data_IF_513438768750
#
_entry.id   IF_513438768750
#
_cell.length_a   1.000
_cell.length_b   1.000
_cell.length_c   1.000
_cell.angle_alpha   90.00
_cell.angle_beta   90.00
_cell.angle_gamma   90.00
#
_symmetry.space_group_name_H-M   'P 1'
#
loop_
_entity.id
_entity.type
_entity.pdbx_description
1 polymer ?
#
# COMPACT_ATOMS: atom_id res chain seq x y z
N UNK A 1 -41.43 -30.22 42.58
CA UNK A 1 -40.40 -29.30 43.76
C UNK A 1 -39.65 -28.81 42.77
N UNK A 2 -39.42 -27.23 42.81
CA UNK A 2 -38.38 -26.38 42.06
C UNK A 2 -38.48 -26.15 40.37
N UNK A 3 -38.30 -24.83 40.40
CA UNK A 3 -38.13 -24.20 39.05
C UNK A 3 -36.99 -24.36 38.31
N UNK A 4 -36.79 -24.48 37.04
CA UNK A 4 -35.97 -23.29 36.37
C UNK A 4 -36.39 -23.11 34.87
N UNK A 5 -36.62 -21.79 34.64
CA UNK A 5 -37.02 -20.86 33.54
C UNK A 5 -35.52 -20.64 32.67
N UNK A 6 -35.75 -21.23 31.24
CA UNK A 6 -34.73 -20.34 30.47
C UNK A 6 -35.54 -19.68 29.75
N UNK A 7 -35.57 -18.12 29.20
CA UNK A 7 -36.00 -17.46 28.17
C UNK A 7 -34.50 -17.58 27.19
N UNK A 8 -35.28 -18.20 26.07
CA UNK A 8 -34.67 -17.11 24.55
C UNK A 8 -36.08 -16.77 24.13
N UNK A 9 -36.43 -15.32 24.06
CA UNK A 9 -36.96 -14.98 23.04
C UNK A 9 -37.27 -14.85 21.20
N UNK A 10 -37.18 -15.71 20.59
CA UNK A 10 -37.25 -15.47 18.90
C UNK A 10 -38.15 -14.72 18.97
N UNK A 11 -37.71 -13.06 18.33
CA UNK A 11 -38.43 -12.04 18.09
C UNK A 11 -37.76 -11.88 16.28
N UNK A 12 -38.31 -12.45 15.20
CA UNK A 12 -39.05 -12.44 13.85
C UNK A 12 -38.90 -11.19 13.31
N UNK A 13 -38.50 -10.94 12.70
CA UNK A 13 -38.41 -9.70 10.88
C UNK A 13 -39.56 -10.04 11.07
N UNK A 14 -40.38 -8.97 10.73
CA UNK A 14 -41.39 -7.93 10.02
C UNK A 14 -40.82 -6.79 8.84
N UNK A 15 -40.51 -7.35 7.91
CA UNK A 15 -40.61 -6.04 6.92
C UNK A 15 -41.61 -5.35 6.94
N UNK A 16 -41.80 -4.20 6.84
CA UNK A 16 -42.43 -2.91 5.77
C UNK A 16 -41.69 -2.26 4.82
N UNK A 17 -41.67 -2.39 3.84
CA UNK A 17 -41.88 -1.90 2.83
C UNK A 17 -42.44 -0.40 2.75
N UNK A 18 -41.55 0.73 2.75
CA UNK A 18 -42.09 2.16 2.77
C UNK A 18 -41.18 2.52 1.71
N UNK A 19 -41.06 2.78 0.77
CA UNK A 19 -40.87 3.11 -0.49
C UNK A 19 -40.99 4.92 -0.37
N UNK A 20 -40.30 5.34 0.24
CA UNK A 20 -39.61 6.90 -0.14
C UNK A 20 -38.48 7.35 -0.68
N UNK A 21 -38.48 7.46 -1.97
CA UNK A 21 -37.67 8.01 -2.29
C UNK A 21 -37.49 9.46 -1.67
N UNK A 22 -36.57 10.03 -0.93
CA UNK A 22 -36.06 11.10 -0.84
C UNK A 22 -34.75 10.87 -1.22
N UNK A 23 -35.07 11.69 -2.69
CA UNK A 23 -33.76 11.99 -3.15
C UNK A 23 -33.44 13.08 -2.65
N UNK A 24 -32.33 13.79 -1.42
CA UNK A 24 -32.01 14.07 -0.89
C UNK A 24 -31.46 15.36 -1.09
N UNK A 25 -32.02 16.47 -1.99
CA UNK A 25 -30.79 17.61 -2.18
C UNK A 25 -29.97 17.84 -1.26
N UNK A 26 -28.67 17.72 -1.08
CA UNK A 26 -27.69 17.86 -0.47
C UNK A 26 -27.55 19.22 -0.70
N UNK A 27 -27.60 19.93 0.42
CA UNK A 27 -27.26 21.68 0.24
C UNK A 27 -25.95 21.61 0.13
N UNK A 28 -25.49 22.36 -1.25
CA UNK A 28 -24.53 22.52 -1.22
C UNK A 28 -24.28 23.51 -0.25
N UNK A 29 -22.97 22.80 0.76
CA UNK A 29 -22.53 23.51 2.28
C UNK A 29 -21.47 24.72 0.93
N UNK A 30 -22.13 26.01 2.07
CA UNK A 30 -20.89 27.29 1.59
C UNK A 30 -19.97 26.77 1.72
N UNK A 31 -18.55 27.03 0.68
CA UNK A 31 -17.22 26.64 0.33
C UNK A 31 -16.45 27.26 1.80
N UNK A 32 -15.83 26.37 2.15
CA UNK A 32 -15.50 26.66 4.17
C UNK A 32 -14.30 27.84 3.36
N UNK A 33 -13.92 28.82 4.17
CA UNK A 33 -12.83 30.01 3.60
C UNK A 33 -11.40 29.08 4.34
N UNK A 34 -10.32 29.59 3.87
CA UNK A 34 -8.83 29.46 4.21
C UNK A 34 -8.84 30.01 5.57
N UNK A 35 -9.15 31.48 5.33
CA UNK A 35 -9.14 32.08 7.00
C UNK A 35 -9.63 30.96 8.34
N UNK A 36 -9.93 29.73 8.23
CA UNK A 36 -10.31 28.94 9.49
C UNK A 36 -9.50 28.64 10.02
N UNK A 37 -8.47 28.34 8.91
CA UNK A 37 -6.36 27.90 9.23
C UNK A 37 -5.40 29.16 9.30
N UNK A 38 -6.34 30.86 9.49
CA UNK A 38 -5.27 31.68 9.18
C UNK A 38 -4.16 31.63 11.24
N UNK A 39 -3.14 32.04 11.04
CA UNK A 39 -2.08 31.65 11.55
C UNK A 39 -1.15 31.26 11.32
N UNK A 40 0.19 31.05 11.84
CA UNK A 40 1.55 30.13 11.58
C UNK A 40 1.81 29.31 12.23
N UNK A 41 2.29 28.12 11.35
CA UNK A 41 1.87 26.68 11.67
C UNK A 41 3.76 26.00 11.35
N UNK A 42 4.03 25.14 12.84
CA UNK A 42 5.16 24.89 12.39
C UNK A 42 5.43 23.10 11.96
N UNK A 43 5.97 22.59 10.65
CA UNK A 43 5.86 21.35 10.43
C UNK A 43 6.58 20.79 11.14
N UNK A 44 5.73 20.00 11.84
CA UNK A 44 6.35 18.43 12.82
C UNK A 44 7.05 17.84 12.12
N UNK A 45 7.15 17.34 10.50
CA UNK A 45 7.91 16.73 10.05
C UNK A 45 9.18 17.33 10.09
N UNK A 46 9.75 18.22 10.35
CA UNK A 46 10.80 19.14 10.23
C UNK A 46 11.71 18.72 11.99
N UNK A 47 10.94 17.95 13.15
CA UNK A 47 11.58 18.25 14.59
C UNK A 47 11.60 16.49 14.51
N UNK A 48 11.52 15.49 13.47
CA UNK A 48 11.99 13.90 13.24
C UNK A 48 12.91 13.85 13.59
N UNK A 49 14.11 14.85 13.62
CA UNK A 49 15.45 14.44 13.27
C UNK A 49 16.31 14.72 15.08
N UNK A 50 15.59 14.97 15.98
CA UNK A 50 15.66 15.51 16.80
C UNK A 50 16.18 14.04 17.75
N UNK A 51 17.16 13.81 18.62
CA UNK A 51 17.31 12.89 19.71
C UNK A 51 16.67 12.55 20.00
N UNK A 52 15.52 13.61 21.02
CA UNK A 52 14.24 13.27 21.63
C UNK A 52 13.10 12.42 21.30
N UNK A 53 13.57 12.18 19.90
CA UNK A 53 12.34 11.33 19.22
C UNK A 53 12.91 10.02 19.34
N UNK A 54 13.93 9.59 19.59
CA UNK A 54 14.53 8.38 20.15
C UNK A 54 13.47 6.97 20.61
N UNK A 55 13.45 7.51 21.62
CA UNK A 55 12.04 7.50 22.83
C UNK A 55 11.21 6.73 22.32
N UNK A 56 10.37 7.61 21.43
CA UNK A 56 9.24 7.13 20.72
C UNK A 56 8.97 6.35 19.65
N UNK A 57 10.68 6.12 18.82
CA UNK A 57 10.52 5.24 17.65
C UNK A 57 10.66 3.97 18.25
N UNK A 58 11.36 3.69 19.82
CA UNK A 58 11.37 2.66 20.59
C UNK A 58 10.02 2.32 20.80
N UNK A 59 9.49 2.75 21.63
CA UNK A 59 8.16 2.78 21.89
C UNK A 59 7.13 2.23 20.86
N UNK A 60 6.93 2.91 19.58
CA UNK A 60 6.58 2.51 18.14
C UNK A 60 6.77 1.05 17.70
N UNK A 61 8.08 1.03 18.02
CA UNK A 61 8.51 -0.46 17.51
C UNK A 61 7.73 -1.57 18.53
N UNK A 62 7.93 -1.18 19.89
CA UNK A 62 7.74 -1.87 20.36
C UNK A 62 6.16 -2.27 20.88
N UNK A 63 5.45 -1.31 20.19
CA UNK A 63 3.56 -1.52 20.15
C UNK A 63 3.88 -2.46 18.91
N UNK A 64 4.78 -2.01 17.77
CA UNK A 64 4.08 -2.90 16.31
C UNK A 64 4.39 -4.43 16.55
N UNK A 65 5.64 -5.03 17.38
CA UNK A 65 6.16 -5.93 17.95
C UNK A 65 5.02 -6.88 18.69
N UNK A 66 4.48 -6.04 19.60
CA UNK A 66 3.41 -6.82 20.63
C UNK A 66 2.33 -7.04 19.66
N UNK A 67 1.73 -6.23 18.62
CA UNK A 67 0.74 -6.51 17.50
C UNK A 67 1.15 -7.41 16.98
N UNK A 68 2.50 -7.80 16.23
CA UNK A 68 2.53 -8.43 15.36
C UNK A 68 2.53 -10.31 15.79
N UNK A 69 3.46 -9.72 17.15
CA UNK A 69 4.02 -11.10 17.89
C UNK A 69 5.44 -11.99 17.57
N UNK A 70 6.22 -11.42 16.48
CA UNK A 70 7.52 -11.81 15.88
C UNK A 70 8.45 -11.16 16.26
N UNK A 71 8.58 -9.61 16.65
CA UNK A 71 10.08 -8.88 17.00
C UNK A 71 10.37 -8.23 15.69
N UNK A 72 9.80 -7.84 14.64
CA UNK A 72 10.06 -7.98 13.28
C UNK A 72 10.23 -6.14 13.12
N UNK A 73 9.84 -5.34 13.95
CA UNK A 73 10.03 -4.15 13.96
C UNK A 73 11.22 -3.77 14.51
N UNK A 74 11.53 -2.32 14.32
CA UNK A 74 13.00 -1.69 15.05
C UNK A 74 12.66 -0.25 15.03
N UNK A 75 13.28 0.49 15.49
CA UNK A 75 13.17 1.72 15.51
C UNK A 75 13.29 2.66 14.86
N UNK A 76 14.29 2.21 13.69
CA UNK A 76 14.40 2.62 11.86
C UNK A 76 13.07 2.45 11.28
N UNK A 77 12.57 1.32 11.37
CA UNK A 77 11.23 1.06 10.64
C UNK A 77 9.97 2.26 11.01
N UNK A 78 10.06 2.89 12.47
CA UNK A 78 9.34 3.98 13.08
C UNK A 78 9.08 5.16 12.95
N UNK A 79 10.95 5.38 12.44
CA UNK A 79 11.39 6.61 11.86
C UNK A 79 10.98 6.69 10.64
N UNK A 80 11.63 5.83 9.78
CA UNK A 80 10.84 5.33 8.62
C UNK A 80 9.67 5.58 8.35
N UNK A 81 8.83 5.16 9.18
CA UNK A 81 7.01 5.18 8.82
C UNK A 81 6.98 6.93 9.05
N UNK A 82 7.33 7.58 10.32
CA UNK A 82 6.49 9.13 10.59
C UNK A 82 7.13 10.01 9.42
N UNK A 83 8.76 9.67 8.51
CA UNK A 83 8.88 10.66 7.63
C UNK A 83 8.20 10.15 6.79
N UNK A 84 7.62 9.07 5.94
CA UNK A 84 6.87 8.71 5.06
C UNK A 84 5.39 9.53 5.73
N UNK A 85 5.32 9.17 6.60
CA UNK A 85 3.58 9.98 6.66
C UNK A 85 3.90 12.01 7.02
N UNK A 86 4.96 12.25 6.97
CA UNK A 86 4.91 13.58 7.72
C UNK A 86 5.64 13.99 6.50
N UNK A 87 6.01 13.49 5.40
CA UNK A 87 6.91 13.77 3.97
C UNK A 87 6.29 15.42 3.41
N UNK A 88 7.33 16.07 3.22
CA UNK A 88 7.09 17.69 3.13
C UNK A 88 8.25 18.78 2.46
N UNK A 89 8.10 19.39 1.22
CA UNK A 89 9.23 20.01 0.89
C UNK A 89 9.64 21.17 0.97
N UNK A 90 8.65 21.52 2.27
CA UNK A 90 8.57 22.71 3.08
C UNK A 90 8.81 22.89 4.05
N UNK A 91 9.47 24.15 4.96
CA UNK A 91 9.72 24.02 6.46
C UNK A 91 8.08 24.15 6.95
N UNK A 92 7.79 25.42 7.64
CA UNK A 92 6.85 26.04 8.45
C UNK A 92 5.56 26.48 7.15
N UNK A 93 4.29 27.05 7.35
CA UNK A 93 3.11 27.46 6.71
C UNK A 93 3.16 28.82 7.67
N UNK A 94 2.45 30.00 6.77
CA UNK A 94 2.11 30.89 7.25
C UNK A 94 0.89 31.34 6.46
N UNK A 95 -0.38 31.21 6.80
CA UNK A 95 -2.29 31.60 6.57
C UNK A 95 -2.79 32.77 6.58
N UNK A 96 -2.70 33.71 5.80
CA UNK A 96 -3.34 35.03 6.07
C UNK A 96 -4.44 34.82 5.30
N UNK A 97 -5.58 35.19 5.60
CA UNK A 97 -7.21 35.05 4.88
C UNK A 97 -6.73 33.83 3.81
N UNK A 98 -7.06 34.15 2.14
CA UNK A 98 -7.10 33.24 1.08
C UNK A 98 -5.49 33.12 0.62
N UNK A 99 -4.63 33.11 1.60
CA UNK A 99 -2.72 33.17 1.12
C UNK A 99 -2.67 32.14 1.81
N UNK A 100 -1.50 31.20 1.41
CA UNK A 100 -0.50 30.54 2.43
C UNK A 100 0.99 30.34 2.03
N UNK A 101 1.79 30.91 2.75
CA UNK A 101 3.31 31.49 2.94
C UNK A 101 4.00 29.91 2.56
N UNK A 102 4.56 29.60 1.86
CA UNK A 102 5.07 28.04 2.36
C UNK A 102 6.38 28.98 2.54
N UNK A 103 7.51 28.17 4.02
CA UNK A 103 8.76 28.77 4.29
C UNK A 103 9.51 27.01 3.70
N UNK A 104 11.08 28.08 3.47
CA UNK A 104 12.08 26.70 4.03
C UNK A 104 12.36 26.35 5.47
N UNK A 105 12.94 24.97 5.02
CA UNK A 105 13.18 24.80 7.09
C UNK A 105 14.59 25.86 7.43
N UNK A 106 15.21 27.15 6.76
CA UNK A 106 14.99 28.41 6.76
C UNK A 106 14.87 28.99 7.65
N UNK A 107 13.44 28.97 7.44
CA UNK A 107 12.69 30.17 7.46
C UNK A 107 12.44 31.69 6.53
N UNK A 108 13.32 31.08 5.31
CA UNK A 108 13.14 31.94 3.90
C UNK A 108 11.97 31.46 3.61
N UNK A 109 11.07 32.92 2.71
CA UNK A 109 10.09 32.44 2.22
C UNK A 109 10.19 32.04 0.92
N UNK A 110 9.53 30.60 0.44
CA UNK A 110 9.82 29.84 -0.89
C UNK A 110 9.12 29.62 -2.20
N UNK A 111 7.56 30.45 -1.41
CA UNK A 111 6.53 30.25 -2.05
C UNK A 111 5.14 31.36 -1.40
N UNK A 112 4.80 31.91 -2.37
CA UNK A 112 3.20 32.78 -1.68
C UNK A 112 2.24 32.85 -2.69
N UNK A 113 1.25 31.53 -2.40
CA UNK A 113 0.14 30.99 -3.08
C UNK A 113 -1.29 31.41 -2.61
N UNK A 114 -1.87 31.95 -3.26
CA UNK A 114 -3.64 32.56 -3.17
C UNK A 114 -4.50 31.21 -3.98
N UNK A 115 -5.16 31.18 -2.89
CA UNK A 115 -6.39 29.33 -3.34
C UNK A 115 -7.58 30.83 -3.16
N UNK A 116 -8.65 29.82 -4.01
CA UNK A 116 -9.99 29.91 -3.58
C UNK A 116 -10.68 28.39 -3.37
N UNK A 117 -11.72 28.23 -2.07
CA UNK A 117 -12.05 27.20 -1.70
C UNK A 117 -13.18 26.60 -2.85
N UNK A 118 -12.54 25.30 -3.05
CA UNK A 118 -13.31 24.13 -4.09
C UNK A 118 -14.17 22.80 -3.11
N UNK A 119 -14.50 23.80 -1.78
CA UNK A 119 -15.62 22.78 -1.50
C UNK A 119 -15.12 21.54 -0.24
N UNK A 120 -16.05 20.85 -0.11
CA UNK A 120 -15.76 19.77 1.07
C UNK A 120 -15.61 18.32 0.61
N UNK A 121 -15.04 17.26 1.25
CA UNK A 121 -15.22 15.79 0.74
C UNK A 121 -15.15 15.31 1.67
N UNK A 122 -15.95 14.33 2.41
CA UNK A 122 -16.38 13.68 3.45
C UNK A 122 -16.17 12.51 3.06
N UNK A 123 -14.70 11.71 3.95
CA UNK A 123 -14.35 10.65 3.53
C UNK A 123 -14.64 9.46 5.06
N UNK A 124 -14.44 8.32 4.82
CA UNK A 124 -14.65 7.23 5.87
C UNK A 124 -13.27 7.06 6.42
N UNK A 125 -12.53 7.16 7.45
CA UNK A 125 -11.72 6.52 8.15
C UNK A 125 -11.96 5.64 9.02
N UNK A 126 -12.17 4.03 8.87
CA UNK A 126 -12.74 3.39 9.72
C UNK A 126 -13.68 3.24 10.10
N UNK A 127 -14.49 3.49 11.16
CA UNK A 127 -15.68 3.29 11.37
C UNK A 127 -16.05 5.28 11.86
N UNK A 128 -15.43 5.81 11.67
CA UNK A 128 -15.37 7.31 11.67
C UNK A 128 -15.20 8.12 10.18
N UNK A 129 -15.98 9.37 10.46
CA UNK A 129 -16.15 9.90 8.96
C UNK A 129 -15.16 11.60 9.53
N UNK A 130 -14.36 11.98 8.57
CA UNK A 130 -13.64 13.27 8.47
C UNK A 130 -13.83 14.08 7.22
N UNK A 131 -13.75 15.26 7.10
CA UNK A 131 -13.65 16.09 5.92
C UNK A 131 -12.69 16.79 5.48
N UNK A 132 -12.04 16.43 4.42
CA UNK A 132 -11.27 17.34 3.45
C UNK A 132 -12.03 18.31 2.85
N UNK A 133 -11.18 19.72 3.46
CA UNK A 133 -11.54 21.11 3.21
C UNK A 133 -10.70 21.17 1.58
N UNK A 134 -11.09 21.59 0.71
CA UNK A 134 -10.53 21.56 -1.04
C UNK A 134 -10.01 22.65 -1.37
N UNK A 135 -8.93 23.49 -1.86
CA UNK A 135 -8.61 24.92 -1.82
C UNK A 135 -7.69 24.73 -3.47
N UNK A 136 -8.05 25.06 -3.88
CA UNK A 136 -6.97 25.19 -5.53
C UNK A 136 -7.13 26.78 -5.99
N UNK A 137 -5.54 26.32 -6.27
CA UNK A 137 -4.59 27.47 -6.40
C UNK A 137 -5.12 28.53 -7.49
N UNK A 138 -5.04 29.88 -7.26
CA UNK A 138 -5.92 30.79 -8.47
C UNK A 138 -4.08 31.82 -8.37
N UNK A 139 -2.99 31.78 -7.34
CA UNK A 139 -2.00 32.81 -8.00
C UNK A 139 -1.51 31.66 -9.25
N UNK A 140 -1.01 32.88 -10.28
CA UNK A 140 -0.16 32.64 -11.19
C UNK A 140 1.47 32.05 -11.11
N UNK A 141 1.85 32.20 -9.61
CA UNK A 141 3.19 32.12 -9.12
C UNK A 141 4.21 30.60 -9.84
N UNK A 142 4.75 30.74 -10.70
CA UNK A 142 5.50 29.32 -10.86
C UNK A 142 6.16 28.59 -10.03
N UNK A 143 6.01 29.09 -8.91
CA UNK A 143 6.88 28.41 -7.69
C UNK A 143 5.55 27.55 -6.61
N UNK A 144 4.09 27.93 -6.93
CA UNK A 144 3.28 27.61 -6.06
C UNK A 144 2.68 26.22 -7.02
N UNK A 145 3.33 26.13 -8.69
CA UNK A 145 2.62 24.85 -9.16
C UNK A 145 2.63 23.40 -8.63
N UNK A 146 3.28 23.13 -7.59
CA UNK A 146 3.37 21.89 -7.01
C UNK A 146 2.15 21.93 -5.93
N UNK A 147 1.70 23.11 -5.64
CA UNK A 147 0.78 23.42 -3.98
C UNK A 147 -0.93 23.78 -5.00
N UNK A 148 -0.54 23.18 -6.29
CA UNK A 148 -1.88 23.58 -6.75
C UNK A 148 -3.57 22.88 -6.40
N UNK A 149 -3.54 22.11 -6.15
CA UNK A 149 -4.63 21.27 -5.27
C UNK A 149 -4.03 20.90 -3.39
N UNK A 150 -4.92 21.50 -2.97
CA UNK A 150 -4.29 21.43 -1.63
C UNK A 150 -5.99 21.13 -0.59
N UNK A 151 -5.42 20.22 -0.04
CA UNK A 151 -6.62 19.96 0.99
C UNK A 151 -6.31 19.72 2.61
N UNK A 152 -6.86 19.89 3.26
CA UNK A 152 -6.91 20.42 4.76
C UNK A 152 -7.72 20.08 5.43
N UNK A 153 -7.65 18.60 6.83
CA UNK A 153 -8.14 18.42 7.51
C UNK A 153 -8.87 20.09 8.93
N UNK A 154 -9.79 19.47 9.33
CA UNK A 154 -9.99 20.68 10.67
C UNK A 154 -9.07 20.74 11.77
N UNK A 155 -8.55 21.76 11.69
CA UNK A 155 -7.47 22.02 13.44
C UNK A 155 -8.11 21.17 14.79
N UNK A 156 -7.47 20.39 15.32
CA UNK A 156 -8.07 19.36 16.35
C UNK A 156 -6.67 19.31 16.84
N UNK A 157 -7.47 18.49 18.42
CA UNK A 157 -6.35 18.20 19.16
C UNK A 157 -6.83 17.03 20.00
N UNK A 158 -5.89 16.15 20.48
CA UNK A 158 -6.41 14.77 20.73
C UNK A 158 -6.26 14.72 22.81
N UNK A 159 -7.22 14.91 23.30
CA UNK A 159 -7.32 15.01 24.50
C UNK A 159 -6.37 15.91 25.81
N UNK A 160 -5.94 17.10 24.81
CA UNK A 160 -4.99 18.03 25.61
C UNK A 160 -3.76 18.55 24.76
N UNK A 161 -3.77 17.31 24.10
CA UNK A 161 -1.82 17.36 23.26
C UNK A 161 -2.35 18.80 22.41
N UNK A 162 -0.96 18.91 21.76
CA UNK A 162 -0.77 20.16 20.48
C UNK A 162 -2.13 20.04 19.66
N UNK A 163 -2.54 21.00 19.41
CA UNK A 163 -2.96 21.66 18.56
C UNK A 163 -2.24 22.04 17.22
N UNK A 164 -2.98 20.74 16.03
CA UNK A 164 -2.33 20.90 14.81
C UNK A 164 -3.41 20.63 14.08
N UNK A 165 -3.31 20.13 12.31
CA UNK A 165 -3.98 19.91 11.14
C UNK A 165 -3.33 19.25 10.37
N UNK A 166 -3.76 18.29 9.64
CA UNK A 166 -3.26 17.31 8.59
C UNK A 166 -3.60 18.00 6.78
N UNK A 167 -2.59 17.83 6.11
CA UNK A 167 -2.77 18.25 4.91
C UNK A 167 -2.33 17.41 3.86
N UNK A 168 -2.68 17.16 2.28
CA UNK A 168 -1.94 17.02 1.29
C UNK A 168 -1.80 18.23 0.00
N UNK A 169 -1.14 17.90 -0.98
CA UNK A 169 -1.21 18.79 -1.87
C UNK A 169 -0.02 18.34 -2.62
N UNK A 170 -0.59 18.90 -4.30
CA UNK A 170 0.34 18.62 -5.63
C UNK A 170 -0.51 19.18 -6.58
N UNK A 171 0.14 18.56 -7.87
CA UNK A 171 -0.46 19.14 -9.57
C UNK A 171 -1.40 18.01 -9.96
N UNK A 172 -1.70 17.37 -9.15
CA UNK A 172 -2.74 16.17 -10.45
C UNK A 172 -4.14 16.83 -9.95
N UNK A 173 -4.89 16.18 -9.37
CA UNK A 173 -6.67 16.67 -8.43
C UNK A 173 -6.97 16.12 -7.25
N UNK A 174 -7.98 17.02 -6.68
CA UNK A 174 -8.42 16.84 -5.48
C UNK A 174 -8.98 14.87 -5.42
N UNK A 175 -9.15 14.38 -6.24
CA UNK A 175 -9.36 12.74 -6.30
C UNK A 175 -8.36 12.20 -6.08
N UNK A 176 -7.10 12.26 -6.51
CA UNK A 176 -5.92 11.93 -6.80
C UNK A 176 -5.61 12.11 -5.54
N UNK A 177 -5.63 13.51 -4.52
CA UNK A 177 -5.19 13.65 -3.06
C UNK A 177 -5.68 13.27 -2.38
N UNK A 178 -6.85 12.54 -2.67
CA UNK A 178 -8.00 11.83 -1.63
C UNK A 178 -7.90 10.05 -1.80
N UNK A 179 -8.72 9.66 -2.84
CA UNK A 179 -8.78 8.46 -3.45
C UNK A 179 -7.66 7.86 -3.47
N UNK A 180 -6.23 7.92 -3.88
CA UNK A 180 -5.11 7.27 -4.13
C UNK A 180 -4.65 6.96 -2.86
N UNK A 181 -4.41 5.20 -3.16
CA UNK A 181 -3.73 4.28 -1.98
C UNK A 181 -2.46 4.95 -1.40
N UNK A 182 -1.61 5.21 -2.74
CA UNK A 182 -0.23 5.91 -2.38
C UNK A 182 -0.46 6.74 -1.00
N UNK A 183 -1.28 7.83 -1.22
CA UNK A 183 -1.41 8.69 -0.18
C UNK A 183 -2.20 8.16 0.97
N UNK A 184 -2.38 6.55 1.31
CA UNK A 184 -3.54 7.22 2.50
C UNK A 184 -2.58 6.76 3.80
N UNK A 185 -1.33 6.93 3.88
CA UNK A 185 -0.74 7.27 5.32
C UNK A 185 -0.03 8.38 5.19
N UNK A 186 0.09 9.16 3.90
CA UNK A 186 0.37 10.76 3.89
C UNK A 186 -0.23 11.42 4.63
N UNK A 187 0.33 12.13 5.76
CA UNK A 187 -0.29 12.63 6.74
C UNK A 187 0.90 14.23 6.98
N UNK A 188 1.18 14.97 6.24
CA UNK A 188 1.93 15.83 6.49
C UNK A 188 0.88 16.94 7.60
N UNK A 189 1.85 17.06 9.06
CA UNK A 189 1.08 17.71 10.20
C UNK A 189 1.69 19.14 10.83
N UNK A 190 0.94 19.73 10.74
CA UNK A 190 1.14 21.29 10.79
C UNK A 190 0.65 21.88 12.45
N UNK A 191 1.02 22.17 13.20
CA UNK A 191 1.14 22.49 14.46
C UNK A 191 1.24 23.64 14.97
N UNK A 192 0.67 24.39 16.13
CA UNK A 192 0.73 25.62 16.84
C UNK A 192 1.76 25.85 16.54
N UNK A 193 2.52 27.68 16.55
CA UNK A 193 3.67 28.09 16.26
C UNK A 193 4.02 27.89 17.92
N UNK A 194 4.00 27.93 18.70
CA UNK A 194 4.50 27.87 19.81
C UNK A 194 4.69 26.18 20.33
N UNK A 195 4.53 24.97 19.48
CA UNK A 195 4.94 24.04 19.45
C UNK A 195 6.52 23.57 19.95
N UNK A 196 6.82 22.91 20.79
CA UNK A 196 8.18 22.44 20.28
C UNK A 196 8.48 20.68 20.46
N UNK A 197 9.59 20.59 20.09
CA UNK A 197 9.97 19.12 20.45
C UNK A 197 9.28 17.71 21.49
N UNK A 198 9.29 18.86 22.66
CA UNK A 198 9.10 18.46 23.55
C UNK A 198 7.47 17.91 23.77
N UNK A 199 6.70 18.90 23.26
CA UNK A 199 5.45 18.75 22.66
C UNK A 199 4.76 17.55 21.83
N UNK A 200 6.23 17.66 20.62
CA UNK A 200 5.69 16.33 19.55
C UNK A 200 6.03 15.14 20.53
N UNK A 201 6.85 15.18 21.02
CA UNK A 201 7.68 13.38 22.03
C UNK A 201 6.44 13.37 23.14
N UNK A 202 5.90 14.37 23.90
CA UNK A 202 4.86 13.49 24.49
C UNK A 202 3.35 13.37 23.85
N UNK A 203 3.30 13.88 22.68
CA UNK A 203 2.17 13.54 21.44
C UNK A 203 2.16 12.48 21.56
N UNK A 204 3.39 12.30 20.77
CA UNK A 204 3.83 10.41 19.96
C UNK A 204 3.70 9.69 21.05
N UNK A 205 4.85 9.94 22.00
CA UNK A 205 4.44 8.73 23.23
C UNK A 205 3.39 8.09 23.68
N UNK A 206 2.23 9.12 23.63
CA UNK A 206 0.89 8.90 24.13
C UNK A 206 -0.02 7.98 22.30
N UNK A 207 0.43 8.75 21.66
CA UNK A 207 -0.01 7.81 20.59
C UNK A 207 0.46 6.65 20.49
N UNK A 208 1.76 6.37 20.80
CA UNK A 208 2.68 5.34 20.62
C UNK A 208 1.97 3.74 20.14
N UNK A 209 1.25 3.57 20.68
CA UNK A 209 0.59 2.08 20.66
C UNK A 209 -0.20 2.58 19.38
N UNK A 210 -0.93 3.41 18.96
CA UNK A 210 -1.63 3.37 18.15
C UNK A 210 -1.21 3.66 16.44
N UNK A 211 0.46 4.33 16.69
CA UNK A 211 1.38 4.78 15.67
C UNK A 211 1.64 3.17 15.35
N UNK A 212 2.31 2.62 16.42
CA UNK A 212 2.82 1.00 16.11
C UNK A 212 1.48 0.17 15.96
N UNK A 213 0.36 0.10 15.60
CA UNK A 213 -0.28 -0.77 14.60
C UNK A 213 -0.51 0.26 13.07
N UNK A 214 -0.54 1.14 13.10
CA UNK A 214 -0.47 2.17 11.95
C UNK A 214 0.57 1.56 11.13
N UNK A 215 1.94 1.88 11.87
CA UNK A 215 2.93 1.15 11.27
C UNK A 215 2.85 -0.55 10.94
N UNK A 216 2.46 -1.27 11.28
CA UNK A 216 2.45 -2.69 11.49
C UNK A 216 1.19 -2.78 10.42
N UNK A 217 0.02 -1.97 10.21
CA UNK A 217 -0.42 -1.82 8.55
C UNK A 217 0.37 -1.69 7.52
N UNK A 218 1.06 -0.60 7.64
CA UNK A 218 1.74 -0.09 6.51
C UNK A 218 2.84 -0.79 6.00
N UNK A 219 3.63 -1.77 6.96
CA UNK A 219 4.67 -2.79 6.57
C UNK A 219 3.95 -4.24 6.70
N UNK A 220 2.85 -4.28 6.73
CA UNK A 220 1.88 -5.46 7.15
C UNK A 220 1.58 -6.24 5.95
N UNK A 221 1.74 -7.31 6.00
CA UNK A 221 1.79 -7.95 4.75
C UNK A 221 -0.08 -7.97 3.79
N UNK A 222 0.37 -7.38 2.66
CA UNK A 222 -0.96 -7.27 2.06
C UNK A 222 -1.69 -8.12 1.53
N UNK A 223 -1.51 -9.31 2.51
CA UNK A 223 -2.62 -10.79 2.49
C UNK A 223 -3.98 -10.70 3.69
N UNK A 224 -2.99 -9.84 4.44
CA UNK A 224 -3.70 -10.20 5.84
C UNK A 224 -5.44 -9.97 5.83
N UNK A 225 -5.78 -9.15 5.36
CA UNK A 225 -7.15 -8.57 5.01
C UNK A 225 -8.05 -9.11 4.16
N UNK A 226 -7.09 -10.13 2.96
CA UNK A 226 -8.22 -10.95 1.95
C UNK A 226 -9.43 -12.08 2.68
N UNK A 227 -10.21 -12.08 2.67
CA UNK A 227 -11.52 -13.05 2.42
C UNK A 227 -11.42 -14.15 1.98
N UNK A 228 -10.85 -15.16 1.92
CA UNK A 228 -10.54 -16.61 1.56
C UNK A 228 -12.27 -16.86 0.56
N UNK A 229 -13.31 -16.61 1.26
CA UNK A 229 -14.16 -17.07 1.14
C UNK A 229 -15.27 -16.18 0.24
N UNK A 230 -14.76 -15.01 -0.37
CA UNK A 230 -15.23 -14.18 -1.71
C UNK A 230 -15.10 -14.54 -2.71
N UNK A 231 -14.37 -15.82 -2.79
CA UNK A 231 -14.60 -16.50 -4.32
C UNK A 231 -15.23 -17.43 -4.48
N UNK A 232 -16.40 -17.77 -5.35
CA UNK A 232 -17.41 -18.70 -5.68
C UNK A 232 -16.92 -20.41 -5.98
N UNK A 233 -15.39 -20.33 -6.20
CA UNK A 233 -14.42 -21.49 -6.79
C UNK A 233 -14.10 -22.13 -5.47
N UNK A 234 -13.73 -23.70 -5.84
CA UNK A 234 -13.21 -24.71 -4.62
C UNK A 234 -12.05 -24.21 -5.41
N UNK A 235 -11.08 -23.61 -4.34
CA UNK A 235 -9.24 -23.41 -4.05
C UNK A 235 -9.01 -24.79 -3.18
N UNK A 236 -7.92 -25.13 -4.06
CA UNK A 236 -7.14 -26.42 -3.91
C UNK A 236 -5.69 -25.30 -3.57
N UNK A 237 -5.81 -26.00 -2.14
CA UNK A 237 -4.52 -25.14 -1.42
C UNK A 237 -2.60 -25.95 -1.95
N UNK A 238 -2.34 -25.28 -2.69
CA UNK A 238 -1.35 -25.97 -3.47
C UNK A 238 -0.06 -25.47 -2.88
N UNK A 239 0.29 -24.68 -1.26
CA UNK A 239 1.14 -24.46 -1.07
C UNK A 239 2.13 -25.66 -0.07
N UNK A 240 3.69 -25.23 -0.58
CA UNK A 240 4.68 -26.36 -0.55
C UNK A 240 5.73 -25.78 -1.06
N UNK A 241 6.67 -26.84 -0.94
CA UNK A 241 7.99 -27.35 -1.61
C UNK A 241 7.69 -28.01 -3.30
N UNK A 242 8.28 -27.59 -3.85
CA UNK A 242 7.81 -28.57 -5.47
C UNK A 242 9.48 -28.46 -5.46
N UNK A 243 9.85 -30.06 -6.39
CA UNK A 243 10.54 -29.88 -7.72
C UNK A 243 9.79 -29.93 -8.92
N UNK A 244 10.50 -28.77 -9.49
CA UNK A 244 10.36 -28.69 -10.57
C UNK A 244 11.43 -29.50 -11.64
N UNK A 245 10.81 -29.83 -12.79
CA UNK A 245 11.45 -30.66 -13.32
C UNK A 245 10.93 -30.36 -15.21
N UNK A 246 11.58 -30.50 -15.92
CA UNK A 246 11.02 -30.16 -17.36
C UNK A 246 12.22 -29.69 -18.62
N UNK A 247 11.53 -29.11 -19.60
CA UNK A 247 12.19 -29.25 -20.82
C UNK A 247 11.79 -27.64 -21.44
N UNK A 248 12.50 -26.50 -21.75
CA UNK A 248 12.81 -25.61 -22.55
C UNK A 248 13.36 -25.63 -23.79
N UNK A 249 12.64 -24.78 -24.46
CA UNK A 249 12.78 -25.24 -26.04
C UNK A 249 12.89 -23.28 -26.33
N UNK A 250 13.70 -22.91 -27.22
CA UNK A 250 14.44 -21.46 -27.74
C UNK A 250 13.91 -21.49 -28.75
N UNK A 251 13.27 -20.06 -29.52
CA UNK A 251 12.35 -19.83 -30.49
C UNK A 251 13.31 -18.74 -30.92
N UNK A 252 13.60 -18.31 -32.49
CA UNK A 252 14.27 -17.07 -32.90
C UNK A 252 12.92 -15.98 -32.71
N UNK A 253 13.00 -14.89 -33.74
CA UNK A 253 11.88 -14.08 -34.00
C UNK A 253 11.15 -14.22 -34.50
N UNK A 254 11.18 -15.00 -35.29
CA UNK A 254 10.18 -15.66 -36.61
C UNK A 254 9.63 -16.61 -35.86
N UNK A 255 10.21 -17.55 -34.97
CA UNK A 255 9.34 -18.55 -34.30
C UNK A 255 9.86 -19.81 -35.03
N UNK A 256 11.12 -19.86 -35.37
CA UNK A 256 12.00 -21.22 -35.58
C UNK A 256 12.31 -21.79 -34.75
N UNK A 257 12.17 -23.33 -34.32
CA UNK A 257 13.09 -23.86 -33.11
C UNK A 257 14.81 -23.68 -33.35
N UNK A 258 15.30 -23.48 -32.17
CA UNK A 258 16.56 -23.34 -31.97
C UNK A 258 17.03 -24.62 -31.63
N UNK A 259 17.77 -25.11 -32.59
CA UNK A 259 17.67 -26.93 -31.68
C UNK A 259 19.01 -27.51 -30.83
N UNK A 260 20.43 -26.21 -30.58
CA UNK A 260 21.16 -25.73 -30.01
C UNK A 260 20.79 -25.83 -28.47
N UNK A 261 19.48 -25.34 -28.11
CA UNK A 261 19.41 -24.22 -26.71
C UNK A 261 17.74 -25.66 -26.74
N UNK A 262 18.23 -27.12 -26.47
CA UNK A 262 17.08 -27.58 -25.66
C UNK A 262 17.91 -27.81 -24.46
N UNK A 263 16.81 -27.23 -23.35
CA UNK A 263 17.25 -27.66 -21.50
C UNK A 263 16.46 -28.22 -21.24
N UNK A 264 17.57 -29.36 -20.73
CA UNK A 264 16.51 -29.86 -18.90
C UNK A 264 16.28 -28.86 -17.81
N UNK A 265 15.26 -28.53 -16.91
CA UNK A 265 15.47 -28.07 -15.73
C UNK A 265 15.43 -28.50 -14.88
N UNK A 266 16.11 -28.29 -14.22
CA UNK A 266 15.76 -28.99 -12.21
C UNK A 266 15.73 -28.02 -11.47
N UNK A 267 14.83 -27.38 -10.68
CA UNK A 267 14.74 -26.10 -9.78
C UNK A 267 13.69 -26.58 -8.42
N UNK A 268 14.00 -26.10 -7.64
CA UNK A 268 12.98 -26.57 -6.35
C UNK A 268 12.07 -24.84 -6.54
N UNK A 269 11.06 -24.99 -6.36
CA UNK A 269 9.79 -24.22 -6.38
C UNK A 269 8.71 -23.80 -4.89
N UNK A 270 9.32 -23.24 -4.09
CA UNK A 270 8.18 -22.79 -2.47
C UNK A 270 7.12 -22.02 -3.61
N UNK A 271 5.96 -22.63 -2.92
CA UNK A 271 4.71 -21.72 -3.25
C UNK A 271 4.17 -21.56 -1.67
N UNK A 272 3.90 -19.93 -2.07
CA UNK A 272 2.69 -19.47 -1.03
C UNK A 272 1.60 -19.36 -1.54
N UNK A 273 0.49 -19.87 -0.87
CA UNK A 273 -0.85 -19.27 -1.57
C UNK A 273 -1.84 -19.01 -0.64
N UNK A 274 -3.03 -17.53 -1.07
CA UNK A 274 -3.69 -17.54 0.12
C UNK A 274 -4.91 -17.34 -0.86
N UNK A 275 -6.15 -18.18 -0.45
CA UNK A 275 -7.06 -18.32 -1.09
C UNK A 275 -6.55 -18.67 -2.75
N UNK A 276 -7.51 -17.92 -3.35
CA UNK A 276 -6.79 -18.21 -4.93
C UNK A 276 -5.62 -17.48 -5.69
N UNK A 277 -4.79 -16.56 -4.95
CA UNK A 277 -3.88 -16.01 -5.22
C UNK A 277 -2.16 -16.91 -4.39
N UNK A 278 -0.96 -16.66 -5.30
CA UNK A 278 0.17 -17.12 -5.13
C UNK A 278 1.27 -16.39 -5.35
N UNK A 279 2.34 -16.80 -4.89
CA UNK A 279 3.62 -16.46 -5.02
C UNK A 279 4.49 -17.67 -5.06
N UNK A 280 5.36 -17.96 -6.20
CA UNK A 280 6.02 -18.81 -6.05
C UNK A 280 7.81 -18.69 -6.33
N UNK A 281 8.21 -19.20 -5.45
CA UNK A 281 9.89 -18.72 -5.48
C UNK A 281 10.89 -20.28 -6.18
N UNK A 282 11.38 -19.67 -7.08
CA UNK A 282 12.24 -20.56 -8.20
C UNK A 282 13.18 -20.09 -7.74
N UNK A 283 13.95 -21.65 -7.53
CA UNK A 283 15.64 -21.51 -7.37
C UNK A 283 15.97 -22.91 -8.35
N UNK A 284 17.37 -22.02 -9.24
CA UNK A 284 18.17 -22.83 -9.99
C UNK A 284 19.63 -22.66 -9.66
N UNK A 285 20.55 -23.61 -10.00
CA UNK A 285 22.08 -23.50 -9.68
C UNK A 285 22.11 -21.77 -10.30
N UNK A 286 22.23 -20.58 -9.65
CA UNK A 286 22.83 -19.04 -9.88
C UNK A 286 21.72 -18.30 -10.48
N UNK A 287 20.12 -18.18 -9.79
CA UNK A 287 19.42 -17.83 -9.34
C UNK A 287 18.47 -17.56 -8.69
N UNK A 288 17.39 -16.95 -8.04
CA UNK A 288 15.99 -16.56 -7.79
C UNK A 288 15.23 -16.04 -8.76
N UNK A 289 14.08 -16.34 -9.17
CA UNK A 289 13.01 -16.00 -9.27
C UNK A 289 11.70 -15.89 -8.78
N UNK A 290 11.05 -14.81 -8.82
CA UNK A 290 9.89 -14.77 -8.41
C UNK A 290 8.38 -14.53 -9.44
N UNK A 291 7.43 -15.72 -9.51
CA UNK A 291 6.33 -15.37 -9.89
C UNK A 291 5.36 -15.08 -9.15
N UNK A 292 4.18 -14.61 -9.61
CA UNK A 292 2.85 -14.29 -8.87
C UNK A 292 1.73 -15.18 -10.07
N UNK A 293 0.67 -15.63 -9.31
CA UNK A 293 -0.41 -15.81 -10.21
C UNK A 293 -1.69 -16.32 -9.16
N UNK A 294 -2.02 -17.62 -9.71
CA UNK A 294 -3.84 -17.77 -9.28
C UNK A 294 -3.97 -19.05 -9.78
N UNK A 295 -4.61 -19.57 -8.43
CA UNK A 295 -5.39 -20.70 -8.61
C UNK A 295 -6.96 -20.75 -8.74
N UNK A 296 -7.68 -21.42 -9.87
CA UNK A 296 -8.95 -21.87 -9.91
C UNK A 296 -9.60 -23.08 -10.34
N UNK A 297 -9.98 -24.09 -8.78
CA UNK A 297 -10.38 -25.02 -9.12
C UNK A 297 -8.85 -26.20 -9.50
N UNK A 298 -8.86 -26.71 -10.76
CA UNK A 298 -8.13 -27.90 -10.66
C UNK A 298 -6.63 -26.87 -11.86
N UNK A 299 -6.91 -25.45 -12.03
CA UNK A 299 -5.85 -24.74 -12.86
C UNK A 299 -5.11 -23.54 -12.24
N UNK A 300 -4.06 -23.62 -12.95
CA UNK A 300 -3.28 -22.68 -12.73
C UNK A 300 -2.79 -21.90 -13.05
N UNK A 301 -2.68 -20.17 -12.98
CA UNK A 301 -1.88 -19.29 -14.18
C UNK A 301 -1.06 -18.40 -13.09
N UNK A 302 0.21 -18.45 -13.83
CA UNK A 302 1.30 -17.96 -12.92
C UNK A 302 2.20 -17.04 -13.94
N UNK A 303 2.93 -15.93 -13.28
CA UNK A 303 2.89 -14.62 -14.41
C UNK A 303 4.69 -14.70 -13.78
N UNK A 304 5.52 -13.29 -14.31
CA UNK A 304 6.83 -13.12 -14.19
C UNK A 304 7.27 -12.34 -15.13
N UNK A 305 7.35 -11.23 -14.57
CA UNK A 305 8.31 -10.12 -15.24
C UNK A 305 9.13 -9.72 -14.67
N UNK A 306 10.79 -9.68 -15.35
CA UNK A 306 11.90 -9.66 -14.14
C UNK A 306 13.05 -9.27 -15.10
N UNK A 307 14.40 -9.02 -14.32
CA UNK A 307 15.51 -8.57 -15.11
C UNK A 307 16.68 -9.29 -14.67
N UNK A 308 17.44 -9.96 -15.48
CA UNK A 308 18.81 -10.74 -15.21
C UNK A 308 19.66 -10.53 -15.84
N UNK A 309 21.08 -10.25 -15.04
CA UNK A 309 22.31 -10.32 -16.29
C UNK A 309 22.59 -11.47 -16.57
N UNK A 310 22.58 -11.76 -17.87
CA UNK A 310 23.50 -13.17 -18.52
C UNK A 310 24.24 -12.65 -18.74
N UNK A 311 25.55 -13.89 -18.56
CA UNK A 311 27.11 -13.84 -19.29
C UNK A 311 26.80 -13.30 -20.77
N UNK A 312 27.75 -12.87 -21.50
CA UNK A 312 27.94 -11.68 -22.41
C UNK A 312 26.84 -11.34 -23.26
N UNK A 313 25.78 -11.03 -22.50
CA UNK A 313 24.20 -10.22 -22.65
C UNK A 313 24.10 -9.21 -22.18
N UNK A 314 24.88 -8.99 -21.14
CA UNK A 314 24.46 -7.88 -19.80
C UNK A 314 22.95 -7.93 -19.30
N UNK A 315 22.46 -7.02 -19.24
CA UNK A 315 20.98 -7.17 -18.75
C UNK A 315 20.31 -7.45 -19.90
N UNK A 316 18.89 -8.45 -19.38
CA UNK A 316 18.12 -8.74 -20.24
C UNK A 316 16.92 -8.48 -19.30
N UNK A 317 15.86 -8.53 -19.80
CA UNK A 317 14.44 -8.34 -19.33
C UNK A 317 13.74 -9.38 -19.66
N UNK A 318 12.95 -10.39 -19.10
CA UNK A 318 12.11 -11.11 -19.66
C UNK A 318 10.53 -10.79 -19.01
N UNK A 319 9.87 -11.58 -19.63
CA UNK A 319 8.13 -11.91 -19.45
C UNK A 319 7.89 -12.84 -20.14
N UNK A 320 7.00 -13.63 -19.06
CA UNK A 320 6.62 -15.04 -19.07
C UNK A 320 4.84 -15.34 -18.38
N UNK A 321 4.64 -16.13 -19.25
CA UNK A 321 3.03 -16.29 -18.52
C UNK A 321 2.95 -17.87 -18.27
N UNK A 322 3.01 -18.81 -17.50
CA UNK A 322 2.61 -19.75 -17.34
C UNK A 322 0.77 -20.57 -17.29
N UNK A 323 0.54 -21.45 -17.56
CA UNK A 323 -0.66 -22.16 -17.31
C UNK A 323 -0.58 -23.48 -17.50
N UNK A 324 -1.64 -24.07 -16.24
CA UNK A 324 -2.25 -25.55 -16.28
C UNK A 324 -2.65 -25.65 -15.14
N UNK A 325 -2.62 -27.31 -14.92
CA UNK A 325 -3.69 -28.05 -14.16
C UNK A 325 -2.76 -28.41 -12.80
N UNK A 326 -3.65 -28.84 -11.81
CA UNK A 326 -3.12 -29.45 -10.71
C UNK A 326 -4.44 -30.43 -10.18
N UNK A 327 -2.91 -32.01 -10.36
CA UNK A 327 -3.46 -33.18 -10.67
C UNK A 327 -3.17 -33.57 -8.98
N UNK A 328 -3.86 -34.92 -8.93
CA UNK A 328 -3.42 -35.46 -7.40
C UNK A 328 -2.19 -36.76 -8.19
N UNK A 329 -1.12 -36.10 -7.72
CA UNK A 329 -0.05 -37.22 -8.09
C UNK A 329 0.06 -38.56 -7.51
N UNK A 330 1.20 -39.17 -6.85
CA UNK A 330 1.84 -40.75 -5.93
C UNK A 330 1.92 -39.99 -4.90
N UNK A 331 2.61 -38.81 -5.16
CA UNK A 331 3.57 -38.38 -3.71
C UNK A 331 3.00 -36.88 -3.27
N UNK A 332 1.41 -36.54 -3.60
CA UNK A 332 1.04 -35.57 -3.32
C UNK A 332 0.58 -34.54 -4.33
N UNK A 333 0.11 -33.80 -4.71
CA UNK A 333 -0.05 -32.98 -5.55
C UNK A 333 0.67 -32.38 -6.76
N UNK A 334 0.82 -33.01 -7.90
CA UNK A 334 1.42 -32.65 -9.61
C UNK A 334 1.10 -30.77 -10.04
N UNK A 335 1.67 -30.31 -10.76
CA UNK A 335 1.42 -29.20 -10.68
C UNK A 335 1.95 -29.39 -12.31
N UNK A 336 1.30 -28.78 -13.21
CA UNK A 336 1.66 -29.42 -14.62
C UNK A 336 1.53 -27.60 -15.49
N UNK A 337 2.58 -27.03 -15.66
CA UNK A 337 2.86 -25.72 -16.44
C UNK A 337 3.63 -26.08 -17.85
N UNK A 338 2.71 -25.10 -18.53
CA UNK A 338 3.57 -24.88 -19.80
C UNK A 338 3.65 -23.24 -19.60
N UNK A 339 4.83 -23.06 -20.20
CA UNK A 339 5.49 -21.76 -20.22
C UNK A 339 5.60 -21.38 -21.70
N UNK A 340 5.56 -19.51 -21.94
CA UNK A 340 5.76 -18.94 -22.56
C UNK A 340 6.57 -17.42 -22.37
N UNK A 341 7.47 -18.02 -22.96
CA UNK A 341 8.62 -16.43 -22.38
C UNK A 341 8.82 -15.13 -23.42
N UNK A 342 9.21 -14.28 -23.43
CA UNK A 342 10.13 -12.82 -24.18
C UNK A 342 11.13 -12.73 -23.60
N UNK A 343 12.12 -12.80 -24.18
CA UNK A 343 13.94 -12.40 -23.73
C UNK A 343 13.96 -10.69 -24.36
N UNK A 344 14.04 -9.49 -24.16
CA UNK A 344 14.70 -8.32 -24.60
C UNK A 344 15.87 -7.90 -24.17
N UNK A 345 16.68 -7.75 -24.43
CA UNK A 345 17.92 -6.94 -24.52
C UNK A 345 17.92 -5.31 -23.47
N UNK A 346 18.74 -5.03 -23.19
CA UNK A 346 18.51 -4.08 -22.37
C UNK A 346 18.22 -2.45 -23.39
N UNK A 347 17.98 -2.61 -24.58
CA UNK A 347 17.64 -1.55 -25.30
C UNK A 347 15.83 -2.09 -25.33
N UNK A 348 15.29 -2.80 -25.19
CA UNK A 348 14.06 -3.57 -25.08
C UNK A 348 14.16 -4.61 -26.46
N UNK A 349 14.94 -4.55 -27.13
CA UNK A 349 14.67 -5.38 -28.47
C UNK A 349 14.27 -6.89 -28.45
N UNK A 350 13.48 -7.62 -28.94
CA UNK A 350 13.13 -8.74 -28.21
C UNK A 350 14.32 -9.88 -29.30
N UNK A 351 14.82 -10.92 -28.45
CA UNK A 351 16.27 -11.62 -28.77
C UNK A 351 15.73 -12.90 -29.01
N UNK A 352 14.65 -13.16 -27.94
CA UNK A 352 14.27 -14.98 -28.61
C UNK A 352 12.81 -15.12 -27.19
N UNK A 353 11.95 -15.92 -28.44
CA UNK A 353 11.22 -16.52 -28.00
C UNK A 353 11.47 -17.74 -27.52
N UNK A 354 10.71 -18.25 -25.73
CA UNK A 354 10.93 -19.28 -25.53
C UNK A 354 9.29 -20.27 -25.10
N UNK A 355 9.57 -21.81 -25.39
CA UNK A 355 8.27 -22.27 -24.56
C UNK A 355 8.90 -23.40 -23.67
N UNK A 356 8.51 -24.09 -22.66
CA UNK A 356 8.38 -24.81 -21.50
C UNK A 356 7.21 -25.74 -21.01
N UNK A 357 7.53 -26.83 -20.73
CA UNK A 357 6.78 -27.58 -19.64
C UNK A 357 7.57 -28.23 -18.53
N UNK A 358 6.86 -27.77 -17.39
CA UNK A 358 7.33 -28.19 -16.44
C UNK A 358 6.28 -29.34 -15.49
N UNK A 359 6.55 -30.03 -14.43
CA UNK A 359 6.03 -30.17 -13.65
C UNK A 359 6.71 -30.46 -12.47
N UNK A 360 6.27 -30.02 -11.52
CA UNK A 360 6.09 -29.63 -9.88
C UNK A 360 5.81 -31.19 -9.17
N UNK A 361 6.58 -31.47 -8.13
CA UNK A 361 6.18 -33.08 -7.98
C UNK A 361 6.45 -31.98 -5.94
N UNK A 362 5.56 -32.51 -5.27
CA UNK A 362 5.62 -32.23 -3.82
C UNK A 362 6.72 -32.73 -3.43
N UNK A 363 7.96 -31.86 -2.97
CA UNK A 363 8.76 -32.91 -2.18
C UNK A 363 8.13 -33.16 -0.51
N UNK A 364 8.11 -33.54 0.63
CA UNK A 364 7.68 -33.81 1.92
C UNK A 364 8.63 -33.09 2.69
N UNK A 365 8.06 -32.48 3.06
CA UNK A 365 8.49 -31.93 4.39
C UNK A 365 9.52 -32.28 5.20
#
# INVERSE_FOLDING_TARGET
MKKTTSIVAVIICIVIVGSALYMGIRSQESPAPLDDWNGTWVNVGTMLDDPAMDAVYEAMGDAANAAAGDGSFTADDAKSFLYAMHKSDFGDLGIEGNTVTYYNVDGTVRCKCEYESAGIETVAFGEEEFNWYKFELTSEDAACSEYKYLILCEKHSHEGGMLHFHMRYGDTSFDDLINNPAYGMWYPTLAAEDTTVGDVVEGYAEGAPMMGYMMLAWFGDPWRDFDPDFLPAEIIDISGTYMATGEVVFLDIEGNFIPDFIEQVTATVVVEQHGSLLKAIWTEDGGEGVFQGSTVGNNIMISNAGYMEAPGMGKIRFESVGTGNIEKGANGLEIYVNWIWRIYDSDNNLIFNCAATHVWERVED
#
